data_IF_426413546978
#
_entry.id   IF_426413546978
#
_cell.length_a   1.000
_cell.length_b   1.000
_cell.length_c   1.000
_cell.angle_alpha   90.00
_cell.angle_beta   90.00
_cell.angle_gamma   90.00
#
_symmetry.space_group_name_H-M   'P 1'
#
loop_
_entity.id
_entity.type
_entity.pdbx_description
1 polymer ?
#
# COMPACT_ATOMS: atom_id res chain seq x y z
N UNK A 1 -18.55 -13.00 9.80
CA UNK A 1 -18.62 -12.55 8.32
C UNK A 1 -17.40 -11.42 8.82
N UNK A 2 -15.89 -10.94 8.28
CA UNK A 2 -15.16 -10.03 8.71
C UNK A 2 -15.64 -8.63 8.78
N UNK A 3 -15.17 -7.77 9.15
CA UNK A 3 -16.19 -6.19 9.35
C UNK A 3 -15.52 -5.33 8.27
N UNK A 4 -15.87 -4.85 6.89
CA UNK A 4 -15.15 -4.33 6.24
C UNK A 4 -15.00 -3.12 6.97
N UNK A 5 -13.74 -2.72 6.42
CA UNK A 5 -12.68 -1.34 6.97
C UNK A 5 -12.70 -0.13 6.01
N UNK A 6 -12.64 -0.79 4.12
CA UNK A 6 -12.38 -0.21 3.52
C UNK A 6 -13.52 -0.31 2.09
N UNK A 7 -14.55 0.16 1.54
CA UNK A 7 -15.13 -0.18 0.58
C UNK A 7 -15.43 0.86 -0.66
N UNK A 8 -14.76 0.49 -1.49
CA UNK A 8 -14.66 1.45 -3.34
C UNK A 8 -16.10 0.94 -3.68
N UNK A 9 -16.69 1.59 -4.37
CA UNK A 9 -17.78 1.03 -5.14
C UNK A 9 -18.00 2.07 -6.49
N UNK A 10 -18.00 1.15 -7.76
CA UNK A 10 -18.15 2.00 -9.26
C UNK A 10 -16.75 3.24 -9.47
N UNK A 11 -15.61 3.38 -8.83
CA UNK A 11 -14.90 4.20 -9.21
C UNK A 11 -14.31 4.44 -10.41
N UNK A 12 -14.58 5.55 -10.84
CA UNK A 12 -13.89 5.81 -11.69
C UNK A 12 -13.19 7.26 -11.68
N UNK A 13 -12.39 7.53 -12.56
CA UNK A 13 -11.83 9.10 -13.07
C UNK A 13 -11.26 8.89 -14.40
N UNK A 14 -11.23 10.19 -15.51
CA UNK A 14 -10.21 10.30 -16.17
C UNK A 14 -9.44 11.66 -16.43
N UNK A 15 -8.40 11.64 -17.09
CA UNK A 15 -7.36 12.48 -17.63
C UNK A 15 -7.31 13.35 -19.07
N UNK A 16 -7.88 13.80 -19.34
CA UNK A 16 -7.74 14.27 -20.35
C UNK A 16 -7.98 13.20 -21.64
N UNK A 17 -9.41 12.71 -21.54
CA UNK A 17 -10.05 11.81 -22.27
C UNK A 17 -8.96 9.90 -22.16
N UNK A 18 -8.39 9.87 -20.79
CA UNK A 18 -7.68 8.55 -20.72
C UNK A 18 -8.45 8.30 -19.40
N UNK A 19 -9.40 7.41 -19.65
CA UNK A 19 -9.73 6.09 -18.10
C UNK A 19 -9.14 5.60 -17.95
N UNK A 20 -8.47 6.47 -16.27
CA UNK A 20 -7.06 5.82 -16.10
C UNK A 20 -7.55 5.21 -14.64
N UNK A 21 -9.38 4.82 -13.96
CA UNK A 21 -9.84 3.84 -13.15
C UNK A 21 -11.13 4.20 -13.78
N UNK A 22 -11.79 2.71 -14.19
CA UNK A 22 -13.20 2.43 -14.58
C UNK A 22 -13.66 1.68 -14.01
N UNK A 23 -14.69 1.93 -12.97
CA UNK A 23 -16.13 0.95 -13.07
C UNK A 23 -15.34 0.09 -11.76
N UNK A 24 -14.26 0.82 -10.80
CA UNK A 24 -13.33 -0.14 -10.19
C UNK A 24 -14.54 -0.54 -8.44
N UNK A 25 -14.65 -2.22 -7.80
CA UNK A 25 -15.16 -1.95 -6.84
C UNK A 25 -14.54 -2.82 -6.31
N UNK A 26 -14.31 -2.67 -4.71
CA UNK A 26 -13.24 -3.61 -3.99
C UNK A 26 -13.83 -3.33 -2.60
N UNK A 27 -13.75 -4.65 -1.69
CA UNK A 27 -13.76 -4.28 -0.04
C UNK A 27 -12.67 -5.23 0.51
N UNK A 28 -11.13 -4.12 1.81
CA UNK A 28 -10.44 -3.97 2.42
C UNK A 28 -11.28 -4.91 3.72
N UNK A 29 -11.12 -6.29 3.73
CA UNK A 29 -11.82 -6.81 5.75
C UNK A 29 -10.95 -6.08 6.54
N UNK A 30 -11.46 -5.86 7.46
CA UNK A 30 -10.53 -5.28 8.81
C UNK A 30 -9.09 -6.70 9.32
N UNK A 31 -8.30 -5.60 9.88
CA UNK A 31 -7.29 -6.78 9.85
C UNK A 31 -6.39 -7.62 8.55
N UNK A 32 -6.78 -7.54 7.55
CA UNK A 32 -6.33 -8.23 6.74
C UNK A 32 -5.06 -7.71 5.70
N UNK A 33 -4.37 -8.48 5.19
CA UNK A 33 -3.21 -8.24 4.14
C UNK A 33 -3.68 -8.61 2.98
N UNK A 34 -4.02 -6.98 2.55
CA UNK A 34 -4.03 -7.60 0.66
C UNK A 34 -3.39 -6.95 -0.19
N UNK A 35 -3.53 -7.21 -1.70
CA UNK A 35 -2.61 -6.67 -2.47
C UNK A 35 -3.06 -6.33 -3.82
N UNK A 36 -3.11 -5.10 -4.60
CA UNK A 36 -3.10 -4.61 -5.47
C UNK A 36 -2.16 -4.67 -6.49
N UNK A 37 -2.50 -5.55 -7.68
CA UNK A 37 -1.34 -6.03 -8.69
C UNK A 37 -1.99 -5.76 -10.22
N UNK A 38 -0.71 -5.55 -11.21
CA UNK A 38 -1.03 -5.24 -12.29
C UNK A 38 0.14 -4.76 -12.85
N UNK A 39 -0.11 -4.46 -14.49
CA UNK A 39 0.98 -4.27 -15.43
C UNK A 39 1.14 -2.64 -15.27
N UNK A 40 2.18 -2.33 -15.59
CA UNK A 40 2.56 -0.47 -15.26
C UNK A 40 1.40 0.14 -16.22
N UNK A 41 0.96 1.16 -15.86
CA UNK A 41 0.18 1.91 -16.43
C UNK A 41 -1.31 1.22 -16.43
N UNK A 42 -1.07 0.48 -15.47
CA UNK A 42 -2.44 -0.51 -15.19
C UNK A 42 -3.88 0.84 -13.93
N UNK A 43 -3.49 1.92 -14.07
CA UNK A 43 -4.51 3.12 -12.97
C UNK A 43 -3.79 1.89 -11.65
N UNK A 44 -2.92 1.60 -10.90
CA UNK A 44 -2.65 1.05 -9.59
C UNK A 44 -2.75 2.65 -8.52
N UNK A 45 -1.65 3.79 -8.31
CA UNK A 45 -1.22 4.69 -8.15
C UNK A 45 -2.64 5.35 -8.22
N UNK A 46 -3.40 5.62 -9.32
CA UNK A 46 -4.45 6.38 -9.27
C UNK A 46 -5.73 5.74 -8.60
N UNK A 47 -5.79 4.59 -8.37
CA UNK A 47 -6.94 3.92 -7.30
C UNK A 47 -6.23 4.37 -5.94
N UNK A 48 -5.14 3.98 -6.09
CA UNK A 48 -4.34 4.82 -4.53
C UNK A 48 -5.00 6.39 -3.87
N UNK A 49 -4.68 6.93 -4.94
CA UNK A 49 -5.18 8.33 -4.89
C UNK A 49 -6.38 8.32 -4.52
N UNK A 50 -7.37 7.79 -5.08
CA UNK A 50 -8.88 7.42 -4.95
C UNK A 50 -9.16 7.65 -3.94
N UNK A 51 -8.54 6.25 -3.21
CA UNK A 51 -8.92 6.07 -1.73
C UNK A 51 -8.30 6.72 -0.81
N UNK A 52 -7.27 7.16 -0.86
CA UNK A 52 -7.16 8.13 0.45
C UNK A 52 -7.49 9.59 -0.03
N UNK A 53 -7.79 10.20 -0.91
CA UNK A 53 -8.32 11.31 -1.24
C UNK A 53 -7.37 12.60 -2.07
N UNK A 54 -6.38 11.69 -2.40
CA UNK A 54 -5.36 12.85 -3.23
C UNK A 54 -5.83 13.29 -4.23
N UNK A 55 -7.00 12.46 -5.07
CA UNK A 55 -7.65 12.36 -6.24
C UNK A 55 -8.86 12.36 -5.77
N UNK A 56 -10.34 13.36 -6.76
CA UNK A 56 -11.35 13.15 -6.49
C UNK A 56 -12.28 12.43 -7.79
N UNK A 57 -12.97 11.12 -7.27
CA UNK A 57 -13.29 10.33 -8.37
C UNK A 57 -14.17 10.96 -8.88
N UNK A 58 -14.06 10.73 -10.37
CA UNK A 58 -15.30 11.48 -11.58
C UNK A 58 -17.03 10.58 -10.88
N UNK A 59 -16.87 9.89 -10.56
CA UNK A 59 -18.24 8.56 -10.06
C UNK A 59 -18.17 8.19 -9.42
N UNK A 60 -18.63 7.10 -8.56
CA UNK A 60 -18.57 6.03 -7.50
C UNK A 60 -18.43 6.93 -6.13
N UNK A 61 -18.16 5.61 -5.32
CA UNK A 61 -17.76 6.04 -3.45
C UNK A 61 -16.90 5.42 -2.92
N UNK A 62 -16.56 6.02 -1.95
CA UNK A 62 -15.41 5.32 -1.22
C UNK A 62 -15.94 5.71 0.39
N UNK A 63 -16.16 4.20 1.29
CA UNK A 63 -16.64 4.47 2.43
C UNK A 63 -15.37 4.20 3.34
N UNK A 64 -15.22 4.28 4.44
CA UNK A 64 -14.02 4.12 5.46
C UNK A 64 -14.64 3.95 6.54
N UNK A 65 -14.49 2.44 7.44
CA UNK A 65 -15.49 2.35 8.67
C UNK A 65 -16.79 2.85 8.56
N UNK A 66 -17.36 2.47 7.22
CA UNK A 66 -18.98 2.65 7.77
C UNK A 66 -19.21 4.42 7.15
N UNK A 67 -18.23 4.90 7.57
CA UNK A 67 -18.49 6.44 6.40
C UNK A 67 -17.83 6.76 5.21
N UNK A 68 -18.79 7.72 4.42
CA UNK A 68 -18.51 8.02 3.29
C UNK A 68 -17.56 9.16 3.55
N UNK A 69 -16.16 8.52 3.03
CA UNK A 69 -15.07 9.68 2.32
C UNK A 69 -14.67 10.00 1.10
N UNK A 70 -15.57 9.74 0.28
CA UNK A 70 -15.85 10.27 -1.00
C UNK A 70 -15.03 11.64 -1.18
N UNK A 71 -13.47 11.55 -1.83
CA UNK A 71 -13.42 13.30 -2.12
C UNK A 71 -12.92 13.93 -0.80
N UNK A 72 -13.30 13.27 -0.32
CA UNK A 72 -12.27 13.90 1.33
C UNK A 72 -11.08 14.54 1.38
N UNK A 73 -10.51 15.35 1.92
CA UNK A 73 -9.07 15.78 1.51
C UNK A 73 -8.21 14.51 2.80
N UNK A 74 -6.73 14.19 2.05
CA UNK A 74 -6.19 13.29 2.65
C UNK A 74 -5.62 13.62 4.24
N UNK A 75 -6.05 14.80 4.71
CA UNK A 75 -5.45 14.38 6.12
C UNK A 75 -6.80 14.82 7.23
N UNK A 76 -7.67 14.53 6.56
CA UNK A 76 -8.87 14.27 7.30
C UNK A 76 -9.29 13.09 7.29
N UNK A 77 -9.16 11.94 6.01
CA UNK A 77 -9.17 10.30 5.99
C UNK A 77 -7.66 10.27 6.95
N UNK A 78 -6.38 10.26 7.19
CA UNK A 78 -5.60 10.03 7.94
C UNK A 78 -6.09 10.27 9.35
N UNK A 79 -7.05 11.73 9.52
CA UNK A 79 -7.91 11.56 10.93
C UNK A 79 -8.28 10.41 11.48
N UNK A 80 -9.09 9.79 10.52
CA UNK A 80 -10.08 8.62 10.64
C UNK A 80 -9.12 7.42 10.76
N UNK A 81 -7.95 7.42 10.35
CA UNK A 81 -6.85 6.02 10.52
C UNK A 81 -6.74 5.52 9.14
N UNK A 82 -7.14 6.46 7.76
CA UNK A 82 -6.54 5.94 6.26
C UNK A 82 -5.12 6.53 5.73
N UNK A 83 -4.26 5.60 5.90
CA UNK A 83 -2.57 6.46 5.61
C UNK A 83 -1.70 5.84 4.68
N UNK A 84 -1.33 6.57 3.66
CA UNK A 84 -1.00 6.52 2.61
C UNK A 84 0.58 6.44 2.76
N UNK A 85 1.62 5.21 2.21
CA UNK A 85 2.86 5.58 2.22
C UNK A 85 3.20 6.06 0.57
N UNK A 86 3.99 6.87 -0.17
CA UNK A 86 4.23 7.10 -1.38
C UNK A 86 5.54 6.50 -2.01
N UNK A 87 5.43 6.28 -3.24
CA UNK A 87 6.39 5.41 -4.26
C UNK A 87 8.29 6.27 -4.03
N UNK A 88 7.47 7.48 -3.61
CA UNK A 88 8.63 8.44 -3.68
C UNK A 88 9.23 8.92 -2.28
N UNK A 89 10.12 7.96 -1.57
CA UNK A 89 10.23 8.65 -0.08
C UNK A 89 11.14 9.85 0.06
N UNK A 90 10.38 11.23 0.57
CA UNK A 90 11.04 12.08 1.11
C UNK A 90 11.12 12.41 1.83
N UNK A 91 12.17 11.77 3.39
CA UNK A 91 12.64 12.42 4.52
C UNK A 91 12.71 14.07 4.64
N UNK A 92 12.40 14.27 5.60
CA UNK A 92 13.30 15.34 5.51
C UNK A 92 14.53 15.46 6.50
N UNK A 93 15.54 15.51 4.82
CA UNK A 93 16.80 14.89 5.35
C UNK A 93 17.53 15.68 6.66
N UNK A 94 17.25 16.93 6.47
CA UNK A 94 18.20 17.23 8.01
C UNK A 94 18.16 16.94 9.30
N UNK A 95 16.51 16.81 9.31
CA UNK A 95 15.96 16.20 10.63
C UNK A 95 16.49 14.66 11.10
N UNK A 96 16.84 14.03 12.29
CA UNK A 96 16.65 13.13 12.85
C UNK A 96 15.88 11.74 12.25
N UNK A 97 15.71 10.38 12.32
CA UNK A 97 15.14 9.41 12.24
C UNK A 97 14.10 9.62 13.21
N UNK A 98 14.54 10.00 14.62
CA UNK A 98 13.07 10.19 15.49
C UNK A 98 12.45 11.50 15.33
N UNK A 99 12.88 12.50 14.69
CA UNK A 99 12.37 13.40 14.37
C UNK A 99 11.25 13.60 13.17
N UNK A 100 11.84 13.02 12.75
CA UNK A 100 11.12 12.33 11.43
C UNK A 100 9.53 11.64 11.82
N UNK A 101 9.70 10.76 12.41
CA UNK A 101 8.82 9.69 12.72
C UNK A 101 7.50 10.70 14.08
N UNK A 102 8.23 11.70 14.85
CA UNK A 102 7.47 12.74 15.74
C UNK A 102 6.79 13.33 14.30
N UNK A 103 6.88 13.70 13.77
CA UNK A 103 6.09 14.05 12.51
C UNK A 103 4.70 13.52 12.47
N UNK A 104 4.57 12.60 12.00
CA UNK A 104 3.55 11.62 11.64
C UNK A 104 3.23 11.21 13.21
N UNK A 105 3.37 11.24 14.55
CA UNK A 105 2.94 11.20 16.16
C UNK A 105 2.15 12.08 16.11
N UNK A 106 2.88 13.25 15.86
CA UNK A 106 1.83 14.92 16.45
C UNK A 106 0.32 15.24 15.10
N UNK A 107 0.28 13.99 14.60
CA UNK A 107 -1.57 13.71 13.84
C UNK A 107 -2.97 13.56 15.53
N UNK A 108 -1.87 12.89 16.21
CA UNK A 108 -2.14 12.57 17.81
C UNK A 108 -1.61 12.83 19.23
N UNK A 109 -0.50 13.39 19.29
CA UNK A 109 0.42 13.65 20.09
C UNK A 109 0.45 15.46 20.53
N UNK A 110 -0.14 16.14 21.06
CA UNK A 110 0.19 17.34 20.46
C UNK A 110 1.80 17.87 21.41
N UNK A 111 2.10 17.25 22.46
CA UNK A 111 3.22 17.86 23.40
C UNK A 111 4.11 17.23 22.50
N UNK A 112 5.14 17.76 22.33
CA UNK A 112 6.68 17.64 21.50
C UNK A 112 7.37 16.43 21.92
N UNK A 113 7.67 16.29 22.97
CA UNK A 113 8.67 15.15 24.03
C UNK A 113 7.72 13.78 23.79
N UNK A 114 6.11 13.84 23.75
CA UNK A 114 5.31 12.41 24.05
C UNK A 114 5.61 12.16 22.32
N UNK A 115 5.36 12.83 21.78
CA UNK A 115 5.91 12.74 19.83
C UNK A 115 7.08 11.79 19.89
N UNK A 116 7.85 12.44 20.14
CA UNK A 116 9.59 12.16 20.14
C UNK A 116 10.02 10.55 21.06
N UNK A 117 9.05 10.37 22.00
CA UNK A 117 8.83 8.91 22.82
C UNK A 117 8.29 8.10 22.14
N UNK A 118 6.99 8.39 21.36
CA UNK A 118 6.64 7.66 20.81
C UNK A 118 7.16 6.87 19.45
N UNK A 119 8.12 7.86 18.88
CA UNK A 119 8.99 7.42 17.92
C UNK A 119 9.99 6.35 18.20
N UNK A 120 10.18 6.25 19.30
CA UNK A 120 10.94 5.05 19.69
C UNK A 120 10.19 4.19 19.67
N UNK A 121 9.31 3.28 19.97
CA UNK A 121 8.25 2.58 19.74
C UNK A 121 8.18 2.01 18.29
N UNK A 122 7.55 2.99 17.63
CA UNK A 122 7.24 3.21 16.22
C UNK A 122 8.75 2.96 15.44
N UNK A 123 10.17 3.41 15.74
CA UNK A 123 11.22 2.96 15.43
C UNK A 123 11.23 1.40 15.43
N UNK A 124 11.40 0.95 16.43
CA UNK A 124 11.18 -0.55 16.76
C UNK A 124 10.71 -1.70 15.98
N UNK A 125 9.40 -1.33 15.56
CA UNK A 125 8.08 -1.75 14.57
C UNK A 125 8.81 -2.11 13.46
N UNK A 126 9.83 -0.97 12.81
CA UNK A 126 10.33 -1.22 11.09
C UNK A 126 11.89 -1.38 11.46
N UNK A 127 12.53 -1.73 12.64
CA UNK A 127 14.34 -1.96 12.83
C UNK A 127 15.10 -1.26 12.38
N UNK A 128 14.50 0.51 13.08
CA UNK A 128 15.21 1.56 12.71
C UNK A 128 16.06 2.42 13.98
N UNK A 129 15.81 1.58 15.60
CA UNK A 129 16.14 2.18 16.98
C UNK A 129 17.69 1.93 16.37
N UNK A 130 18.84 1.55 16.28
CA UNK A 130 19.66 1.84 15.77
C UNK A 130 20.16 3.33 14.92
N UNK A 131 19.41 3.68 14.29
CA UNK A 131 19.80 5.07 13.53
C UNK A 131 18.58 6.23 14.41
N UNK A 132 17.69 5.94 14.95
CA UNK A 132 16.98 7.09 15.58
C UNK A 132 17.41 8.44 15.66
N UNK A 133 18.92 8.96 16.28
CA UNK A 133 19.38 9.91 16.38
C UNK A 133 21.12 10.65 15.22
N UNK A 134 20.43 9.57 13.99
CA UNK A 134 21.05 9.63 12.91
C UNK A 134 20.17 10.72 11.66
N UNK A 135 20.81 11.91 10.97
CA UNK A 135 20.26 12.26 9.95
C UNK A 135 19.07 11.29 9.03
N UNK A 136 18.25 11.79 8.52
CA UNK A 136 17.58 10.66 7.35
C UNK A 136 18.21 10.87 6.46
N UNK A 137 19.18 12.21 5.69
CA UNK A 137 19.93 11.91 4.30
C UNK A 137 20.99 10.84 4.43
N UNK A 138 21.01 10.27 5.73
CA UNK A 138 22.43 9.18 6.21
C UNK A 138 21.93 7.75 6.16
N UNK A 139 20.60 7.81 6.08
CA UNK A 139 19.83 6.36 5.91
C UNK A 139 20.62 5.86 4.07
N UNK A 140 20.30 4.86 4.18
CA UNK A 140 20.16 3.68 2.94
C UNK A 140 19.32 3.94 1.97
N UNK A 141 18.77 3.40 1.48
CA UNK A 141 17.77 3.66 0.37
C UNK A 141 16.55 2.65 1.09
N UNK A 142 16.88 1.37 1.53
CA UNK A 142 16.29 0.26 2.96
C UNK A 142 16.28 0.93 4.04
N UNK A 143 16.78 2.14 4.62
CA UNK A 143 16.17 2.79 5.59
C UNK A 143 15.92 3.40 5.78
N UNK A 144 15.62 4.51 4.30
CA UNK A 144 14.85 5.39 4.32
C UNK A 144 13.26 4.83 3.52
N UNK A 145 13.27 3.76 3.15
CA UNK A 145 11.95 2.81 2.83
C UNK A 145 11.36 2.73 4.12
N UNK A 146 11.69 2.20 5.26
CA UNK A 146 11.78 1.79 6.59
C UNK A 146 10.91 3.33 7.19
N UNK A 147 12.01 4.23 7.03
CA UNK A 147 11.63 5.60 7.50
C UNK A 147 10.03 6.11 7.10
N UNK A 148 9.40 6.09 5.61
CA UNK A 148 8.57 6.49 4.85
C UNK A 148 7.35 5.45 6.17
N UNK A 149 7.93 4.05 6.47
CA UNK A 149 6.61 3.32 6.58
C UNK A 149 6.12 3.25 8.56
N UNK A 150 7.28 4.01 9.03
CA UNK A 150 7.75 4.68 10.05
C UNK A 150 6.84 5.79 10.52
N UNK A 151 6.96 7.03 9.55
CA UNK A 151 6.13 7.88 9.42
C UNK A 151 4.77 7.60 9.50
N UNK A 152 4.36 6.97 8.45
CA UNK A 152 3.25 6.39 8.13
C UNK A 152 2.34 5.62 9.47
N UNK A 153 2.96 4.64 10.33
CA UNK A 153 2.52 3.94 11.36
C UNK A 153 2.78 4.69 12.23
N UNK A 154 3.10 5.92 12.51
CA UNK A 154 3.08 7.47 13.85
C UNK A 154 1.47 7.73 13.87
N UNK A 155 1.20 7.57 12.65
CA UNK A 155 0.12 8.61 12.93
C UNK A 155 -1.04 7.32 12.98
N UNK A 156 -0.59 6.29 13.98
CA UNK A 156 -1.45 5.25 14.39
C UNK A 156 -2.87 4.53 13.45
N UNK A 157 -2.36 4.02 12.16
CA UNK A 157 -3.59 4.03 10.96
C UNK A 157 -4.04 2.61 11.51
N UNK A 158 -4.98 2.65 11.54
CA UNK A 158 -6.14 1.32 10.49
C UNK A 158 -5.99 1.07 9.80
N UNK A 159 -6.00 1.11 8.75
CA UNK A 159 -5.60 1.38 7.25
C UNK A 159 -4.60 1.86 6.80
N UNK A 160 -3.45 0.97 6.23
CA UNK A 160 -2.67 0.80 5.50
C UNK A 160 -2.22 1.43 4.21
N UNK A 161 -2.24 2.14 3.48
CA UNK A 161 -1.66 1.90 1.72
C UNK A 161 -0.49 1.83 1.18
N UNK A 162 0.52 1.06 1.06
CA UNK A 162 1.80 0.91 0.79
C UNK A 162 1.45 1.09 -0.77
N UNK A 163 2.40 1.93 -0.87
CA UNK A 163 2.46 1.99 -2.43
C UNK A 163 3.84 1.85 -2.85
N UNK A 164 4.38 0.69 -3.16
CA UNK A 164 5.72 0.12 -4.07
C UNK A 164 6.70 0.17 -2.69
N UNK A 165 6.34 -0.47 -1.35
CA UNK A 165 7.25 -0.11 -0.48
C UNK A 165 8.79 -0.89 -0.72
N UNK A 166 8.80 -2.11 -1.20
CA UNK A 166 9.47 -3.04 -1.96
C UNK A 166 10.86 -2.53 -2.82
N UNK A 167 9.90 -1.21 -3.81
CA UNK A 167 10.62 -1.12 -4.71
C UNK A 167 12.10 -0.65 -5.13
N UNK A 168 13.22 -0.70 -5.62
CA UNK A 168 13.99 -0.59 -5.19
C UNK A 168 15.31 -0.87 -4.08
N UNK A 169 14.72 -2.60 -3.58
CA UNK A 169 15.49 -3.01 -2.89
C UNK A 169 15.83 -4.48 -3.32
N UNK A 170 17.16 -4.66 -2.94
CA UNK A 170 18.02 -5.93 -3.22
C UNK A 170 17.49 -7.08 -2.68
N UNK A 171 17.08 -8.04 -2.95
CA UNK A 171 16.92 -9.83 -2.67
C UNK A 171 17.36 -9.69 -1.25
N UNK A 172 17.98 -9.43 -0.51
CA UNK A 172 17.88 -9.77 1.01
C UNK A 172 17.68 -8.62 2.02
N UNK A 173 17.08 -7.34 0.99
CA UNK A 173 16.69 -6.16 2.08
C UNK A 173 14.76 -6.36 1.73
N UNK A 174 14.59 -7.05 0.85
CA UNK A 174 13.27 -7.36 0.73
C UNK A 174 13.10 -8.54 1.45
N UNK A 175 14.11 -9.75 1.54
CA UNK A 175 13.28 -10.29 2.93
C UNK A 175 13.33 -10.05 4.30
N UNK A 176 14.42 -9.04 4.38
CA UNK A 176 14.26 -8.28 6.05
C UNK A 176 12.68 -7.67 6.05
N UNK A 177 12.38 -7.00 4.68
CA UNK A 177 11.04 -6.36 5.31
C UNK A 177 9.64 -6.72 5.01
N UNK A 178 9.97 -8.01 4.12
CA UNK A 178 8.86 -8.55 4.10
C UNK A 178 7.92 -9.24 5.86
N UNK A 179 9.14 -9.78 6.92
CA UNK A 179 9.01 -9.85 8.13
C UNK A 179 7.99 -8.82 8.74
N UNK A 180 8.69 -7.28 8.33
CA UNK A 180 7.81 -6.05 9.09
C UNK A 180 6.81 -5.68 8.77
N UNK A 181 6.52 -5.84 7.43
CA UNK A 181 4.96 -6.10 6.45
C UNK A 181 4.06 -6.44 7.67
N UNK A 182 4.69 -8.14 7.90
CA UNK A 182 3.97 -9.49 8.24
C UNK A 182 2.88 -8.59 9.44
N UNK A 183 4.77 -8.72 10.26
CA UNK A 183 4.25 -8.03 11.77
C UNK A 183 2.80 -6.98 11.86
N UNK A 184 3.01 -6.08 10.97
CA UNK A 184 2.19 -4.49 11.15
C UNK A 184 0.85 -5.10 10.73
N UNK A 185 0.46 -6.63 10.25
CA UNK A 185 -0.48 -7.26 9.77
C UNK A 185 -1.52 -8.09 11.23
N UNK A 186 0.04 -8.29 11.50
CA UNK A 186 -0.33 -9.53 13.12
C UNK A 186 -0.42 -8.56 14.08
N UNK A 187 -0.06 -7.81 14.37
CA UNK A 187 -0.36 -6.51 15.12
C UNK A 187 -1.81 -5.48 14.76
N UNK A 188 -2.60 -6.38 13.85
CA UNK A 188 -3.80 -5.49 13.74
C UNK A 188 -3.92 -4.49 12.95
N UNK A 189 -3.26 -4.24 12.52
CA UNK A 189 -2.98 -2.87 11.62
C UNK A 189 -3.58 -3.75 10.02
N UNK A 190 -4.97 -2.75 9.03
CA UNK A 190 -5.19 -2.90 7.95
C UNK A 190 -4.18 -2.75 7.17
N UNK A 191 -4.25 -3.76 6.07
CA UNK A 191 -2.73 -3.46 4.87
C UNK A 191 -3.67 -3.56 3.67
N UNK A 192 -3.26 -2.64 3.32
CA UNK A 192 -3.65 -2.58 1.29
C UNK A 192 -2.57 -2.20 0.56
N UNK A 193 -1.36 -3.01 0.03
CA UNK A 193 -0.41 -2.80 -0.52
C UNK A 193 -0.58 -2.86 -2.07
N UNK A 194 0.17 -1.85 -3.04
CA UNK A 194 0.53 -2.17 -4.74
C UNK A 194 2.37 -2.49 -4.35
N UNK A 195 2.13 -3.69 -4.99
CA UNK A 195 3.96 -4.54 -5.43
C UNK A 195 3.74 -5.02 -6.87
N UNK A 196 5.24 -5.41 -7.18
CA UNK A 196 5.21 -5.83 -7.91
C UNK A 196 6.48 -7.00 -8.07
N UNK A 197 6.37 -6.78 -6.81
CA UNK A 197 7.44 -8.04 -6.44
C UNK A 197 6.45 -9.50 -5.70
N UNK A 198 6.30 -10.36 -7.22
CA UNK A 198 5.60 -11.42 -6.94
C UNK A 198 5.49 -12.30 -5.42
N UNK A 199 6.83 -12.61 -4.92
CA UNK A 199 7.48 -13.25 -4.19
C UNK A 199 6.58 -12.56 -2.67
N UNK A 200 6.65 -11.33 -2.59
CA UNK A 200 6.20 -10.84 -1.42
C UNK A 200 5.05 -10.73 -1.21
N UNK A 201 3.60 -10.75 -2.73
CA UNK A 201 2.63 -10.89 -2.64
C UNK A 201 2.18 -12.00 -2.43
N UNK A 202 2.96 -13.07 -2.75
CA UNK A 202 2.75 -14.30 -2.61
C UNK A 202 2.78 -15.23 -0.99
N UNK A 203 3.97 -14.15 -0.22
CA UNK A 203 4.09 -14.53 1.08
C UNK A 203 3.56 -14.09 1.71
N UNK A 204 2.90 -12.75 1.48
CA UNK A 204 2.20 -11.41 2.54
C UNK A 204 0.32 -11.55 2.39
N UNK A 205 0.05 -11.42 1.16
CA UNK A 205 -1.14 -11.45 0.97
C UNK A 205 -2.07 -12.55 1.32
N UNK A 206 -3.36 -12.32 1.89
CA UNK A 206 -4.75 -13.26 1.43
C UNK A 206 -4.86 -12.98 0.47
N UNK A 207 -5.70 -11.96 -0.16
CA UNK A 207 -6.44 -11.55 -1.45
C UNK A 207 -5.38 -10.31 -2.00
N UNK A 208 -5.69 -10.72 -3.44
CA UNK A 208 -5.18 -10.08 -4.38
C UNK A 208 -6.09 -9.59 -5.27
N UNK A 209 -5.88 -8.16 -5.79
CA UNK A 209 -7.11 -7.85 -6.65
C UNK A 209 -5.89 -7.71 -7.78
N UNK A 210 -6.43 -7.61 -9.44
CA UNK A 210 -5.77 -7.67 -10.32
C UNK A 210 -6.09 -6.45 -11.33
N UNK A 211 -5.79 -5.19 -11.12
CA UNK A 211 -5.84 -4.70 -12.15
C UNK A 211 -5.07 -4.45 -13.31
N UNK A 212 -6.04 -4.20 -14.59
CA UNK A 212 -5.49 -4.08 -16.10
C UNK A 212 -5.99 -2.81 -16.91
N UNK A 213 -5.50 -2.35 -17.37
CA UNK A 213 -6.05 -0.85 -18.06
C UNK A 213 -7.30 -0.57 -17.93
N UNK A 214 -7.44 0.34 -15.90
CA UNK A 214 -8.03 0.50 -14.94
C UNK A 214 -9.45 0.20 -14.67
N UNK A 215 -9.42 -1.39 -14.80
CA UNK A 215 -10.56 -2.39 -14.48
C UNK A 215 -9.99 -3.16 -13.77
N UNK A 216 -10.79 -3.63 -12.59
CA UNK A 216 -10.38 -5.03 -12.11
C UNK A 216 -10.84 -6.71 -12.97
N UNK A 217 -9.74 -7.29 -13.26
CA UNK A 217 -9.41 -8.75 -14.65
C UNK A 217 -9.39 -9.30 -13.70
N UNK A 218 -9.33 -9.55 -12.70
CA UNK A 218 -9.28 -10.88 -11.41
C UNK A 218 -9.22 -10.54 -10.27
N UNK A 219 -9.67 -11.44 -9.34
CA UNK A 219 -9.67 -11.30 -7.35
C UNK A 219 -9.33 -12.60 -7.23
N UNK A 220 -8.54 -12.69 -6.31
CA UNK A 220 -8.57 -14.37 -5.12
C UNK A 220 -7.76 -14.26 -4.42
N UNK A 221 -7.18 -15.40 -4.09
CA UNK A 221 -5.84 -15.86 -3.80
C UNK A 221 -4.51 -15.84 -4.58
N UNK A 222 -3.54 -15.08 -3.92
CA UNK A 222 -2.31 -14.86 -4.88
C UNK A 222 -1.89 -16.41 -5.92
N UNK A 223 -1.80 -17.41 -4.97
CA UNK A 223 -2.19 -18.85 -6.10
C UNK A 223 -3.43 -18.98 -6.85
N UNK A 224 -4.25 -18.45 -6.66
CA UNK A 224 -5.41 -18.49 -8.24
C UNK A 224 -5.15 -17.83 -9.05
N UNK A 225 -5.18 -15.99 -8.67
CA UNK A 225 -4.84 -14.86 -9.60
C UNK A 225 -3.83 -15.15 -10.38
N UNK A 226 -2.60 -16.04 -10.00
CA UNK A 226 -1.07 -16.17 -10.75
C UNK A 226 -1.46 -17.32 -12.03
N UNK A 227 -2.43 -18.34 -11.59
CA UNK A 227 -3.01 -19.04 -12.65
C UNK A 227 -4.07 -18.78 -13.35
N UNK A 228 -4.70 -17.54 -13.25
CA UNK A 228 -5.81 -17.03 -13.91
C UNK A 228 -5.55 -16.53 -15.35
N UNK A 229 -5.99 -17.22 -16.87
CA UNK A 229 -5.76 -17.01 -18.22
C UNK A 229 -5.12 -15.46 -18.18
N UNK A 230 -5.92 -14.45 -18.07
CA UNK A 230 -6.66 -12.83 -17.94
C UNK A 230 -5.81 -12.33 -17.87
N UNK A 231 -4.70 -13.02 -16.12
CA UNK A 231 -3.73 -12.32 -15.51
C UNK A 231 -2.33 -12.36 -16.31
N UNK A 232 -2.50 -13.42 -16.47
CA UNK A 232 -1.05 -14.42 -17.89
C UNK A 232 -1.13 -13.07 -19.18
N UNK A 233 -2.09 -13.47 -19.67
CA UNK A 233 -2.23 -12.06 -20.88
C UNK A 233 -2.21 -10.92 -20.40
N UNK A 234 -2.36 -10.30 -19.49
CA UNK A 234 -2.17 -8.99 -18.87
C UNK A 234 -0.81 -8.51 -19.05
N UNK A 235 0.18 -9.91 -18.86
CA UNK A 235 1.28 -9.57 -17.98
C UNK A 235 2.43 -9.92 -19.49
N UNK A 236 2.13 -10.49 -20.15
CA UNK A 236 3.12 -11.44 -21.48
C UNK A 236 2.33 -10.93 -22.47
N UNK A 237 1.43 -10.38 -22.93
CA UNK A 237 0.54 -10.31 -23.63
C UNK A 237 -0.17 -11.33 -24.53
N UNK A 238 -0.89 -11.11 -25.62
CA UNK A 238 -2.06 -11.80 -25.78
C UNK A 238 -1.63 -12.76 -26.90
N UNK A 239 -2.53 -14.32 -26.52
CA UNK A 239 -2.04 -15.90 -26.63
C UNK A 239 -0.83 -16.07 -25.97
N UNK A 240 -0.59 -15.65 -24.74
CA UNK A 240 0.75 -16.12 -23.90
C UNK A 240 0.55 -17.51 -23.19
N UNK A 241 -1.39 -17.17 -22.67
CA UNK A 241 -1.63 -18.37 -21.84
C UNK A 241 -1.67 -19.70 -22.41
N UNK A 242 -2.09 -19.10 -23.55
CA UNK A 242 -2.13 -20.65 -24.69
C UNK A 242 -1.18 -21.22 -25.20
N UNK A 243 0.11 -20.30 -25.21
CA UNK A 243 1.34 -20.91 -25.29
C UNK A 243 1.89 -21.67 -24.05
N UNK A 244 1.59 -21.26 -22.85
CA UNK A 244 2.10 -21.92 -21.60
C UNK A 244 1.30 -23.38 -21.09
N UNK A 245 0.01 -22.95 -21.71
CA UNK A 245 -0.77 -24.09 -21.44
C UNK A 245 -0.54 -25.53 -22.57
N UNK A 246 0.35 -25.10 -23.72
CA UNK A 246 0.54 -26.13 -24.51
C UNK A 246 2.19 -26.82 -24.74
N UNK A 247 3.14 -25.91 -23.64
CA UNK A 247 4.35 -26.09 -23.30
C UNK A 247 3.69 -27.05 -22.12
N UNK A 248 3.21 -27.45 -21.49
CA UNK A 248 2.88 -28.00 -20.26
C UNK A 248 3.91 -27.53 -18.92
N UNK A 249 4.07 -26.15 -18.99
CA UNK A 249 4.74 -25.87 -17.78
C UNK A 249 3.51 -25.50 -16.73
N UNK A 250 3.85 -25.79 -15.24
CA UNK A 250 2.89 -25.40 -14.63
C UNK A 250 2.92 -24.08 -14.10
N UNK A 251 1.57 -23.73 -14.12
CA UNK A 251 1.50 -22.07 -13.75
C UNK A 251 1.48 -21.53 -12.74
#
# INVERSE_FOLDING_TARGET
>A
MSDILLQARNLSITFGGLKAVQDVSLDVPQGSLTALVGPNGAGKTTLFGLLSGFLKPGSGSVHFAGQDITGQAPHESARLGLTRTFQIVQPFGAQTVRQNIAVGAHLRLADRDEALAAAEAVAARVNLQASLDKPAADLTVAGRKRLELARALATRPRLLLLDEVLAGLNPSEIDEMIPVVKKLADDGVTVLMIEHVMRAVMSLAEHVWVLAQGRLIAAGTPGEVTRDPKVVEAYLGHGAAARLAAQGAPA
#
